data_IF_854501832884
#
_entry.id   IF_854501832884
#
_cell.length_a   1.000
_cell.length_b   1.000
_cell.length_c   1.000
_cell.angle_alpha   90.00
_cell.angle_beta   90.00
_cell.angle_gamma   90.00
#
_symmetry.space_group_name_H-M   'P 1'
#
loop_
_entity.id
_entity.type
_entity.pdbx_description
1 polymer ?
#
# COMPACT_ATOMS: atom_id res chain seq x y z
N UNK A 1 -4.59 -13.35 -22.38
CA UNK A 1 -4.55 -13.91 -20.63
C UNK A 1 -4.69 -12.81 -20.17
N UNK A 2 -6.03 -13.06 -19.20
CA UNK A 2 -6.65 -11.66 -18.50
C UNK A 2 -5.83 -10.97 -17.69
N UNK A 3 -6.32 -10.03 -17.36
CA UNK A 3 -6.22 -8.82 -16.26
C UNK A 3 -6.44 -9.10 -15.46
N UNK A 4 -6.63 -10.04 -14.13
CA UNK A 4 -6.70 -10.34 -13.24
C UNK A 4 -6.00 -9.49 -12.07
N UNK A 5 -7.21 -8.13 -11.58
CA UNK A 5 -6.88 -7.41 -10.91
C UNK A 5 -6.16 -7.42 -10.07
N UNK A 6 -5.20 -6.80 -10.18
CA UNK A 6 -3.71 -6.77 -9.38
C UNK A 6 -3.92 -5.92 -7.93
N UNK A 7 -5.58 -5.58 -7.72
CA UNK A 7 -5.87 -4.77 -6.19
C UNK A 7 -6.86 -4.77 -5.89
N UNK A 8 -7.26 -6.09 -6.02
CA UNK A 8 -8.52 -6.60 -4.76
C UNK A 8 -8.30 -8.07 -4.46
N UNK A 9 -7.97 -8.43 -3.27
CA UNK A 9 -7.92 -9.75 -2.90
C UNK A 9 -8.90 -9.77 -1.79
N UNK A 10 -10.26 -10.22 -1.85
CA UNK A 10 -11.09 -10.47 -0.57
C UNK A 10 -11.23 -12.21 -0.66
N UNK A 11 -10.72 -12.62 0.69
CA UNK A 11 -10.19 -14.14 1.38
C UNK A 11 -11.45 -15.07 1.74
N UNK A 12 -12.51 -14.57 1.60
CA UNK A 12 -13.89 -15.72 2.10
C UNK A 12 -14.88 -15.14 1.59
N UNK A 13 -15.44 -15.88 0.75
CA UNK A 13 -16.60 -15.53 0.16
C UNK A 13 -17.23 -17.26 -0.63
N UNK A 14 -17.01 -17.89 0.15
CA UNK A 14 -18.48 -19.23 0.51
C UNK A 14 -18.81 -19.92 2.07
N UNK A 15 -20.09 -19.49 2.11
CA UNK A 15 -20.88 -20.46 2.38
C UNK A 15 -22.32 -19.93 2.84
N UNK A 16 -23.47 -20.65 2.08
CA UNK A 16 -24.87 -20.11 2.37
C UNK A 16 -25.41 -20.35 3.47
N UNK A 17 -26.07 -19.68 4.10
CA UNK A 17 -26.69 -19.92 5.61
C UNK A 17 -28.11 -19.43 4.92
N UNK A 18 -29.13 -19.94 5.36
CA UNK A 18 -30.86 -19.73 4.94
C UNK A 18 -30.82 -18.03 5.92
N UNK A 19 -31.31 -17.27 5.34
CA UNK A 19 -31.71 -16.19 5.91
C UNK A 19 -33.11 -15.37 5.93
N UNK A 20 -34.60 -15.36 6.64
CA UNK A 20 -35.58 -14.70 6.38
C UNK A 20 -35.19 -13.45 6.14
N UNK A 21 -35.58 -12.76 4.52
CA UNK A 21 -35.80 -11.94 3.94
C UNK A 21 -35.90 -10.52 4.60
N UNK A 22 -35.24 -10.69 5.54
CA UNK A 22 -35.30 -9.05 6.68
C UNK A 22 -34.84 -7.71 5.73
N UNK A 23 -35.33 -6.89 5.95
CA UNK A 23 -34.73 -5.56 5.45
C UNK A 23 -33.35 -4.96 5.45
N UNK A 24 -33.10 -5.40 6.46
CA UNK A 24 -31.08 -5.17 6.51
C UNK A 24 -30.62 -6.12 5.18
N UNK A 25 -30.69 -6.82 4.90
CA UNK A 25 -30.00 -8.41 4.28
C UNK A 25 -30.34 -7.50 2.85
N UNK A 26 -31.22 -7.59 2.68
CA UNK A 26 -31.26 -6.06 1.03
C UNK A 26 -30.94 -5.30 0.64
N UNK A 27 -30.71 -4.24 2.18
CA UNK A 27 -29.93 -2.83 1.68
C UNK A 27 -28.52 -3.39 1.85
N UNK A 28 -28.09 -4.24 2.83
CA UNK A 28 -26.34 -4.69 2.62
C UNK A 28 -25.98 -5.22 1.01
N UNK A 29 -26.92 -5.70 0.44
CA UNK A 29 -26.33 -6.48 -0.67
C UNK A 29 -26.38 -5.32 -1.70
N UNK A 30 -27.35 -4.19 -1.72
CA UNK A 30 -27.54 -2.89 -2.24
C UNK A 30 -26.01 -2.42 -2.26
N UNK A 31 -25.82 -1.80 -1.35
CA UNK A 31 -24.64 -0.94 -1.07
C UNK A 31 -23.25 -2.31 -1.31
N UNK A 32 -23.08 -3.30 -1.02
CA UNK A 32 -22.04 -4.23 -1.97
C UNK A 32 -22.02 -4.29 -2.83
N UNK A 33 -23.26 -4.30 -4.00
CA UNK A 33 -23.57 -4.68 -5.06
C UNK A 33 -22.94 -2.80 -5.71
N UNK A 34 -23.52 -1.58 -5.14
CA UNK A 34 -23.18 -0.19 -5.54
C UNK A 34 -21.43 -0.24 -5.29
N UNK A 35 -20.76 -0.91 -4.44
CA UNK A 35 -19.85 -0.55 -3.77
C UNK A 35 -18.98 -1.28 -5.03
N UNK A 36 -19.25 -2.48 -5.37
CA UNK A 36 -18.36 -3.45 -6.54
C UNK A 36 -18.51 -2.49 -7.87
N UNK A 37 -19.55 -1.92 -8.24
CA UNK A 37 -19.94 -1.16 -9.25
C UNK A 37 -19.03 -0.16 -9.51
N UNK A 38 -19.13 0.82 -8.66
CA UNK A 38 -18.14 1.69 -8.24
C UNK A 38 -16.43 1.71 -8.68
N UNK A 39 -16.28 0.37 -7.77
CA UNK A 39 -14.75 0.29 -7.74
C UNK A 39 -14.54 -0.41 -9.36
N UNK A 40 -15.36 -1.15 -9.69
CA UNK A 40 -15.39 -1.66 -11.22
C UNK A 40 -15.30 -0.51 -12.50
N UNK A 41 -15.95 0.54 -12.22
CA UNK A 41 -15.80 1.62 -12.72
C UNK A 41 -15.49 2.31 -12.83
N UNK A 42 -15.05 2.68 -11.64
CA UNK A 42 -13.86 3.98 -11.28
C UNK A 42 -12.61 4.06 -11.26
N UNK A 43 -12.53 2.35 -10.77
CA UNK A 43 -10.95 2.45 -10.41
C UNK A 43 -9.80 2.15 -11.32
N UNK A 44 -10.08 1.72 -12.56
CA UNK A 44 -8.87 2.22 -13.93
C UNK A 44 -8.82 3.52 -14.62
N UNK A 45 -9.62 4.50 -13.92
CA UNK A 45 -9.74 5.88 -14.19
C UNK A 45 -9.02 6.44 -13.14
N UNK A 46 -9.10 6.11 -12.00
CA UNK A 46 -8.83 6.92 -10.83
C UNK A 46 -7.43 6.51 -10.25
N UNK A 47 -7.10 5.10 -10.57
CA UNK A 47 -5.46 4.44 -10.23
C UNK A 47 -5.22 3.88 -11.59
N UNK A 48 -5.13 4.07 -12.56
CA UNK A 48 -4.72 3.62 -13.71
C UNK A 48 -3.37 2.75 -13.23
N UNK A 49 -2.69 1.72 -13.84
CA UNK A 49 -1.39 0.99 -13.53
C UNK A 49 -0.38 1.92 -14.59
N UNK A 50 0.54 2.80 -13.53
CA UNK A 50 1.59 3.62 -14.14
C UNK A 50 2.10 3.37 -15.09
N UNK A 51 2.75 4.06 -16.09
CA UNK A 51 3.64 3.55 -16.91
C UNK A 51 5.13 4.29 -16.68
N UNK A 52 5.62 3.79 -17.44
CA UNK A 52 7.51 4.33 -17.18
C UNK A 52 7.24 6.06 -16.66
N UNK A 53 6.76 6.59 -18.01
CA UNK A 53 6.36 8.00 -17.85
C UNK A 53 5.92 8.53 -16.73
N UNK A 54 4.82 8.00 -16.39
CA UNK A 54 4.49 8.11 -15.14
C UNK A 54 5.00 8.15 -13.59
N UNK A 55 5.69 7.28 -13.57
CA UNK A 55 6.84 6.45 -12.66
C UNK A 55 8.03 8.10 -12.82
N UNK A 56 8.52 8.47 -13.69
CA UNK A 56 9.26 9.04 -14.05
C UNK A 56 8.92 10.55 -13.66
N UNK A 57 7.82 11.14 -13.93
CA UNK A 57 6.81 12.18 -13.02
C UNK A 57 6.83 12.36 -11.68
N UNK A 58 6.66 10.92 -11.35
CA UNK A 58 5.85 10.98 -9.71
C UNK A 58 7.65 11.38 -9.29
N UNK A 59 8.68 10.95 -9.60
CA UNK A 59 10.06 11.08 -8.92
C UNK A 59 10.32 12.19 -8.97
N UNK A 60 10.05 13.25 -10.07
CA UNK A 60 10.14 14.27 -10.52
C UNK A 60 9.38 15.63 -9.41
N UNK A 61 8.08 14.65 -9.22
CA UNK A 61 7.38 15.45 -7.79
C UNK A 61 8.02 15.36 -6.63
N UNK A 62 8.34 14.44 -6.21
CA UNK A 62 8.77 13.98 -4.82
C UNK A 62 10.34 14.82 -4.59
N UNK A 63 11.08 14.64 -6.07
CA UNK A 63 12.55 15.96 -6.07
C UNK A 63 12.31 17.07 -5.81
N UNK A 64 10.82 17.58 -6.62
CA UNK A 64 10.88 19.02 -6.51
C UNK A 64 10.27 19.84 -5.10
N UNK A 65 9.23 18.66 -4.79
CA UNK A 65 8.53 19.44 -3.44
C UNK A 65 9.09 18.72 -2.08
N UNK A 66 9.40 17.56 -2.48
CA UNK A 66 9.87 16.98 -0.74
C UNK A 66 12.00 16.63 -1.34
N UNK A 67 12.61 17.35 -2.17
CA UNK A 67 13.89 17.13 -1.97
C UNK A 67 14.81 15.48 -2.36
N UNK A 68 14.07 15.02 -2.48
CA UNK A 68 13.97 13.41 -2.28
C UNK A 68 14.12 12.57 -4.17
N UNK A 69 15.45 12.59 -4.46
CA UNK A 69 15.08 11.79 -6.58
C UNK A 69 14.47 10.56 -5.97
N UNK A 70 14.44 9.89 -7.23
CA UNK A 70 14.51 8.79 -7.66
C UNK A 70 13.04 8.13 -6.41
N UNK A 71 12.23 8.78 -6.11
CA UNK A 71 11.22 8.14 -4.91
C UNK A 71 10.25 7.86 -6.30
N UNK A 72 9.17 6.68 -5.48
CA UNK A 72 8.17 6.45 -6.57
C UNK A 72 7.10 6.61 -5.75
N UNK A 73 6.83 6.91 -4.64
CA UNK A 73 6.26 6.91 -3.56
C UNK A 73 5.99 6.66 -2.31
N UNK A 74 5.34 6.86 -1.26
CA UNK A 74 5.25 6.60 -0.04
C UNK A 74 4.10 5.47 0.28
N UNK A 75 5.02 4.52 1.27
CA UNK A 75 3.54 3.21 1.70
C UNK A 75 3.71 2.98 3.02
N UNK A 76 2.48 3.03 3.42
CA UNK A 76 2.22 2.58 4.82
C UNK A 76 0.70 2.34 5.14
N UNK A 77 0.93 1.91 6.34
CA UNK A 77 -0.97 0.68 6.47
C UNK A 77 -1.27 1.40 8.08
N UNK A 78 -2.85 1.98 7.19
CA UNK A 78 -3.50 2.47 8.45
C UNK A 78 -4.51 1.21 8.54
N UNK A 79 -4.87 1.42 10.34
CA UNK A 79 -5.96 0.81 10.64
C UNK A 79 -7.50 1.69 10.89
N UNK A 80 -8.29 0.76 10.05
CA UNK A 80 -9.48 1.20 10.04
C UNK A 80 -10.46 0.03 11.15
N UNK A 81 -10.68 0.71 12.20
CA UNK A 81 -11.37 0.50 13.98
C UNK A 81 -12.57 -0.14 12.94
N UNK A 82 -13.11 -1.57 13.36
CA UNK A 82 -14.15 -2.29 12.64
C UNK A 82 -15.13 -2.74 14.32
N UNK A 83 -15.71 -3.19 14.29
CA UNK A 83 -16.57 -4.13 15.07
C UNK A 83 -16.47 -5.73 14.52
N UNK A 84 -15.63 -6.28 16.23
CA UNK A 84 -15.01 -7.67 15.74
C UNK A 84 -16.10 -8.29 15.13
N UNK A 85 -15.40 -8.98 14.32
CA UNK A 85 -16.38 -10.22 13.07
C UNK A 85 -16.99 -11.20 14.18
N UNK A 86 -18.18 -11.97 13.97
CA UNK A 86 -18.90 -13.08 14.83
C UNK A 86 -17.54 -14.18 14.75
N UNK A 87 -16.96 -15.01 15.71
CA UNK A 87 -16.08 -16.22 15.56
C UNK A 87 -14.58 -15.54 15.08
N UNK A 88 -14.04 -14.31 14.72
CA UNK A 88 -12.72 -13.65 14.89
C UNK A 88 -11.66 -14.00 15.55
N UNK A 89 -12.12 -14.19 16.43
CA UNK A 89 -10.61 -14.86 17.65
C UNK A 89 -9.99 -13.35 17.71
N UNK A 90 -9.19 -13.65 17.65
CA UNK A 90 -7.90 -12.31 17.99
C UNK A 90 -7.52 -12.08 16.33
N UNK A 91 -7.72 -12.31 15.34
CA UNK A 91 -7.35 -11.95 13.67
C UNK A 91 -7.55 -10.40 13.60
N UNK A 92 -8.46 -10.00 14.03
CA UNK A 92 -8.47 -8.62 13.24
C UNK A 92 -8.29 -7.61 14.65
N UNK A 93 -7.49 -8.06 15.85
CA UNK A 93 -7.09 -7.07 16.67
C UNK A 93 -5.65 -7.14 17.23
N UNK A 94 -5.27 -5.60 16.75
CA UNK A 94 -4.52 -5.15 16.81
C UNK A 94 -3.63 -4.25 17.83
N UNK A 95 -2.54 -3.72 17.95
CA UNK A 95 -1.81 -3.82 18.95
C UNK A 95 -2.04 -2.66 19.43
N UNK A 96 -3.16 -1.72 19.56
CA UNK A 96 -4.14 -0.34 19.83
C UNK A 96 -5.17 -1.03 20.56
N UNK A 97 -5.28 -2.64 20.64
CA UNK A 97 -6.31 -2.88 21.51
C UNK A 97 -7.89 -3.06 20.99
N UNK A 98 -7.67 -2.61 19.68
CA UNK A 98 -9.09 -2.16 19.12
C UNK A 98 -9.32 -3.51 17.86
N UNK A 99 -10.00 -3.91 17.21
CA UNK A 99 -10.47 -4.79 16.03
C UNK A 99 -10.42 -3.76 14.77
N UNK A 100 -9.56 -4.32 14.36
CA UNK A 100 -9.59 -3.48 12.54
C UNK A 100 -9.39 -3.66 11.42
N UNK A 101 -9.52 -3.51 9.92
CA UNK A 101 -9.16 -4.35 8.73
C UNK A 101 -8.02 -3.15 8.60
N UNK A 102 -7.05 -3.62 7.56
CA UNK A 102 -5.89 -2.84 7.51
C UNK A 102 -6.33 -2.19 5.77
N UNK A 103 -6.31 -0.75 6.04
CA UNK A 103 -6.14 -0.09 4.73
C UNK A 103 -4.61 0.00 4.01
N UNK A 104 -3.86 -0.55 3.22
CA UNK A 104 -2.60 -0.92 3.06
C UNK A 104 -2.29 0.43 1.59
N UNK A 105 -1.44 1.34 1.60
CA UNK A 105 -1.48 2.13 0.36
C UNK A 105 -0.27 2.59 -0.01
N UNK A 106 0.16 3.13 -1.56
CA UNK A 106 1.14 3.88 -2.04
C UNK A 106 0.69 4.73 -2.62
N UNK A 107 1.41 6.32 -2.20
CA UNK A 107 0.93 7.37 -2.48
C UNK A 107 1.87 8.01 -3.24
N UNK A 108 1.72 9.40 -4.05
CA UNK A 108 2.41 9.83 -4.56
C UNK A 108 2.84 11.25 -3.49
N UNK A 109 3.62 12.19 -4.31
CA UNK A 109 4.00 13.84 -3.70
C UNK A 109 2.82 14.16 -3.32
N UNK A 110 1.93 14.40 -4.38
CA UNK A 110 0.45 15.40 -4.21
C UNK A 110 -0.66 14.40 -3.38
N UNK A 111 0.19 13.27 -2.43
CA UNK A 111 -1.09 12.61 -1.63
C UNK A 111 -2.07 11.96 -2.27
N UNK A 112 -1.83 11.13 -3.93
CA UNK A 112 -2.86 10.47 -5.03
C UNK A 112 -2.72 9.20 -4.26
N UNK A 113 -3.35 8.71 -4.11
CA UNK A 113 -3.43 7.03 -4.37
C UNK A 113 -2.87 6.68 -5.85
N UNK A 114 -1.54 6.05 -5.48
CA UNK A 114 -0.97 5.06 -6.35
C UNK A 114 -1.46 3.64 -6.60
N UNK A 115 -1.78 3.15 -5.67
CA UNK A 115 -2.19 2.00 -5.36
C UNK A 115 -2.98 1.75 -4.03
N UNK A 116 -3.73 0.90 -3.55
CA UNK A 116 -4.26 0.56 -2.53
C UNK A 116 -4.59 -0.82 -2.55
N UNK A 117 -4.76 -1.93 -0.83
CA UNK A 117 -4.93 -3.11 -1.14
C UNK A 117 -5.79 -2.81 0.59
N UNK A 118 -6.99 -3.52 0.46
CA UNK A 118 -7.99 -3.33 1.43
C UNK A 118 -8.23 -4.70 2.40
N UNK A 119 -8.61 -4.59 3.59
CA UNK A 119 -8.81 -6.27 3.87
C UNK A 119 -7.84 -6.54 4.98
N UNK A 120 -7.04 -6.55 4.60
CA UNK A 120 -5.70 -7.51 5.84
C UNK A 120 -5.99 -7.42 7.19
N UNK A 121 -5.81 -8.38 7.72
CA UNK A 121 -5.99 -8.63 9.28
C UNK A 121 -5.58 -7.46 9.92
N UNK A 122 -6.04 -7.20 11.15
CA UNK A 122 -5.63 -5.56 12.03
C UNK A 122 -3.98 -6.11 12.65
N UNK A 123 -4.26 -7.90 12.91
CA UNK A 123 -3.11 -8.48 13.48
C UNK A 123 -1.72 -8.35 13.00
N UNK A 124 -1.75 -8.55 11.16
CA UNK A 124 -0.52 -8.46 10.63
C UNK A 124 0.03 -7.21 10.57
N UNK A 125 1.63 -7.17 10.55
CA UNK A 125 1.98 -6.22 10.22
C UNK A 125 2.29 -5.63 8.72
N UNK A 126 3.25 -4.41 8.31
CA UNK A 126 2.72 -3.67 7.14
C UNK A 126 3.71 -4.19 6.11
N UNK A 127 5.20 -4.91 6.67
CA UNK A 127 5.83 -5.64 6.07
C UNK A 127 5.18 -7.11 5.70
N UNK A 128 4.39 -7.89 6.78
CA UNK A 128 3.75 -9.16 6.43
C UNK A 128 2.41 -8.72 5.29
N UNK A 129 2.26 -7.67 5.50
CA UNK A 129 1.25 -7.32 3.85
C UNK A 129 1.75 -6.82 2.85
N UNK A 130 2.99 -5.95 3.01
CA UNK A 130 3.58 -5.86 1.83
C UNK A 130 4.32 -7.14 0.96
N UNK A 131 4.70 -8.21 1.76
CA UNK A 131 4.78 -9.60 1.46
C UNK A 131 3.86 -10.39 0.64
N UNK A 132 2.47 -10.69 0.88
CA UNK A 132 1.95 -11.12 0.94
C UNK A 132 0.44 -10.02 -0.36
N UNK A 133 0.72 -8.91 -0.64
CA UNK A 133 -0.30 -8.10 -1.45
C UNK A 133 0.32 -8.47 -2.91
N UNK A 134 -0.57 -7.80 -3.72
CA UNK A 134 -0.02 -7.65 -5.27
C UNK A 134 1.02 -6.79 -5.48
N UNK A 135 0.98 -5.45 -4.62
CA UNK A 135 1.73 -4.44 -5.04
C UNK A 135 3.47 -5.26 -5.10
N UNK A 136 3.43 -5.65 -3.69
CA UNK A 136 4.88 -6.50 -3.33
C UNK A 136 5.20 -7.32 -4.25
N UNK A 137 4.06 -8.39 -4.44
CA UNK A 137 4.81 -9.41 -5.68
C UNK A 137 5.18 -8.66 -6.82
N UNK A 138 4.39 -7.81 -7.36
CA UNK A 138 4.09 -6.54 -8.22
C UNK A 138 6.01 -6.14 -8.52
N UNK A 139 6.54 -5.58 -7.06
CA UNK A 139 8.00 -4.96 -6.89
C UNK A 139 8.73 -5.99 -6.81
N UNK A 140 8.91 -6.98 -6.50
CA UNK A 140 9.69 -8.31 -6.42
C UNK A 140 9.75 -8.73 -7.82
N UNK A 141 8.95 -9.15 -8.53
CA UNK A 141 8.87 -9.55 -9.77
C UNK A 141 9.14 -8.52 -10.64
N UNK A 142 9.34 -7.45 -10.87
CA UNK A 142 9.22 -6.42 -11.98
C UNK A 142 8.26 -6.08 -12.34
N UNK A 143 7.33 -5.90 -12.41
CA UNK A 143 5.98 -6.40 -13.40
C UNK A 143 5.09 -4.72 -13.40
N UNK A 144 5.90 -3.74 -12.77
CA UNK A 144 5.43 -2.61 -12.84
C UNK A 144 5.55 -1.47 -13.24
N UNK A 145 6.56 -1.63 -14.86
CA UNK A 145 7.48 -1.02 -15.76
C UNK A 145 8.13 0.43 -15.14
N UNK A 146 8.75 0.04 -14.17
CA UNK A 146 9.58 0.89 -13.57
C UNK A 146 11.20 1.32 -14.08
N UNK A 147 11.43 2.41 -14.41
CA UNK A 147 12.28 3.06 -15.41
C UNK A 147 13.82 2.41 -15.15
N UNK A 148 14.86 2.96 -15.32
CA UNK A 148 15.85 2.03 -14.99
C UNK A 148 16.57 3.11 -14.43
N UNK A 149 17.60 2.48 -13.16
CA UNK A 149 18.52 3.67 -12.39
C UNK A 149 18.90 4.95 -12.76
N UNK A 150 18.44 5.84 -12.28
CA UNK A 150 18.55 7.09 -12.68
C UNK A 150 20.01 7.93 -11.70
N UNK A 151 20.44 8.93 -12.23
CA UNK A 151 21.69 9.84 -11.78
C UNK A 151 21.13 10.72 -10.57
N UNK A 152 22.03 10.87 -9.54
CA UNK A 152 21.05 11.18 -8.29
C UNK A 152 21.80 12.99 -9.10
N UNK A 153 20.61 13.87 -8.40
CA UNK A 153 20.98 14.99 -9.02
C UNK A 153 22.43 15.96 -8.23
N UNK A 154 23.59 16.47 -9.45
CA UNK A 154 24.61 17.06 -8.95
C UNK A 154 25.37 16.19 -8.48
N UNK A 155 25.54 15.10 -8.97
CA UNK A 155 26.60 13.47 -8.79
C UNK A 155 26.92 12.71 -9.90
N UNK A 156 27.77 12.28 -9.75
CA UNK A 156 27.19 10.97 -10.72
C UNK A 156 27.54 9.52 -10.41
N UNK A 157 26.53 9.39 -9.31
CA UNK A 157 26.07 8.50 -8.59
C UNK A 157 24.70 7.82 -9.53
N UNK A 158 24.71 6.83 -9.99
CA UNK A 158 23.73 5.84 -10.59
C UNK A 158 22.65 5.45 -9.46
N UNK A 159 21.48 5.73 -8.99
CA UNK A 159 20.71 5.40 -8.26
C UNK A 159 19.44 4.62 -8.68
N UNK A 160 19.00 3.10 -7.83
CA UNK A 160 17.82 2.65 -8.37
C UNK A 160 16.35 3.87 -7.73
N UNK A 161 15.00 3.39 -8.63
CA UNK A 161 14.24 4.42 -8.62
C UNK A 161 13.40 3.22 -6.82
N UNK A 162 13.27 3.64 -6.24
CA UNK A 162 12.58 3.29 -4.47
C UNK A 162 11.24 4.12 -4.31
N UNK A 163 10.82 3.38 -3.04
CA UNK A 163 9.91 3.31 -2.76
C UNK A 163 10.34 3.59 -1.14
N UNK A 164 9.49 4.85 -0.13
CA UNK A 164 10.06 4.69 0.92
C UNK A 164 8.99 4.50 2.15
N UNK A 165 9.24 3.60 2.84
CA UNK A 165 8.25 3.33 4.14
C UNK A 165 8.68 3.18 5.66
N UNK A 166 8.24 3.38 6.73
CA UNK A 166 8.20 3.19 8.02
C UNK A 166 9.41 2.46 8.57
N UNK A 167 9.47 2.46 9.47
CA UNK A 167 11.00 1.38 10.43
C UNK A 167 10.17 -0.08 10.39
N UNK A 168 8.60 -0.13 10.05
CA UNK A 168 7.85 -1.43 10.49
C UNK A 168 8.24 -2.52 9.12
N UNK A 169 8.80 -1.73 7.63
CA UNK A 169 8.73 -2.47 6.86
C UNK A 169 10.29 -3.34 7.11
N UNK A 170 10.82 -4.30 6.14
CA UNK A 170 12.12 -4.91 6.02
C UNK A 170 12.52 -3.58 4.48
N UNK A 171 13.94 -3.39 4.99
CA UNK A 171 15.10 -2.99 3.71
C UNK A 171 15.01 -3.83 3.15
N UNK A 172 14.65 -3.12 1.88
CA UNK A 172 14.96 -3.88 0.33
C UNK A 172 15.42 -3.01 -0.81
N UNK A 173 15.77 -3.48 -1.54
CA UNK A 173 16.19 -2.76 -2.92
C UNK A 173 15.49 -1.61 -3.52
N UNK A 174 14.15 -2.11 -3.77
CA UNK A 174 12.92 -1.07 -4.18
C UNK A 174 12.56 0.16 -2.97
N UNK A 175 12.65 -0.77 -1.80
CA UNK A 175 12.06 0.09 -0.49
C UNK A 175 12.99 0.60 0.53
N UNK A 176 13.55 2.05 0.82
CA UNK A 176 13.98 2.38 1.85
C UNK A 176 13.04 3.52 2.92
N UNK A 177 13.81 2.74 4.33
CA UNK A 177 13.54 3.11 6.04
C UNK A 177 14.28 3.87 6.55
N UNK A 178 13.71 4.57 7.42
CA UNK A 178 14.48 5.13 8.20
C UNK A 178 15.71 3.97 8.91
N UNK A 179 16.80 4.43 9.71
CA UNK A 179 17.60 3.48 10.47
C UNK A 179 16.95 3.52 11.74
N UNK A 180 16.70 2.39 12.18
CA UNK A 180 16.15 1.91 13.17
C UNK A 180 16.74 2.22 14.19
N UNK A 181 16.03 3.31 15.45
CA UNK A 181 15.53 4.17 16.56
C UNK A 181 17.20 3.85 17.31
N UNK A 182 17.06 2.57 17.79
CA UNK A 182 18.81 2.10 18.23
C UNK A 182 19.76 2.11 17.64
N UNK A 183 19.81 2.67 16.57
CA UNK A 183 21.41 2.48 15.60
C UNK A 183 21.20 3.98 15.14
N UNK A 184 20.92 5.37 16.07
CA UNK A 184 20.43 6.14 15.82
C UNK A 184 21.88 7.18 16.76
N UNK A 185 22.74 6.68 17.08
CA UNK A 185 23.79 6.98 17.76
C UNK A 185 24.52 7.95 16.58
N UNK A 186 24.63 7.57 15.78
CA UNK A 186 25.44 8.42 14.85
C UNK A 186 24.14 9.95 14.10
N UNK A 187 24.69 10.86 13.88
CA UNK A 187 23.93 12.24 13.91
C UNK A 187 23.66 12.11 12.64
N UNK A 188 24.41 11.73 11.65
CA UNK A 188 24.37 11.67 9.88
C UNK A 188 22.45 10.35 9.83
N UNK A 189 22.84 9.77 10.63
CA UNK A 189 21.75 8.57 10.72
C UNK A 189 20.30 9.09 11.01
N UNK A 190 20.63 10.25 11.50
CA UNK A 190 19.31 10.96 12.55
C UNK A 190 19.18 12.07 11.55
N UNK A 191 19.61 12.39 10.53
CA UNK A 191 19.62 14.23 10.13
C UNK A 191 18.85 12.99 8.32
N UNK A 192 19.40 11.82 7.75
CA UNK A 192 18.76 11.04 7.14
C UNK A 192 17.48 10.18 7.65
N UNK A 193 17.22 9.51 8.79
CA UNK A 193 16.05 9.14 9.63
C UNK A 193 14.81 10.49 9.18
N UNK A 194 15.13 11.38 9.76
CA UNK A 194 14.34 12.69 9.80
C UNK A 194 13.89 13.45 8.47
N UNK A 195 14.49 13.07 7.36
CA UNK A 195 14.50 13.84 5.76
C UNK A 195 13.99 12.57 4.90
N UNK A 196 13.92 11.66 5.35
CA UNK A 196 13.23 10.46 4.88
C UNK A 196 11.63 10.74 4.99
#
# INVERSE_FOLDING_TARGET
>A
MTQDNIFLTDPDDNKPSNCEIGITSFAKQIVIETCRAIVHRLMPEAMPTPTEDRWEQIAQDFWMLLNFSNCLGAIDGKHVTIQAPPNSGSNYFNYKKTFSIVLFALVDAHNNFIAVDVGSYGKNSDGGILSHSNLGKALENNLLNIPESKTLPGTNTKAPFVIVGDEAFPLNTYLLIPYPGKQLDDFDKKIYGYRL
#
